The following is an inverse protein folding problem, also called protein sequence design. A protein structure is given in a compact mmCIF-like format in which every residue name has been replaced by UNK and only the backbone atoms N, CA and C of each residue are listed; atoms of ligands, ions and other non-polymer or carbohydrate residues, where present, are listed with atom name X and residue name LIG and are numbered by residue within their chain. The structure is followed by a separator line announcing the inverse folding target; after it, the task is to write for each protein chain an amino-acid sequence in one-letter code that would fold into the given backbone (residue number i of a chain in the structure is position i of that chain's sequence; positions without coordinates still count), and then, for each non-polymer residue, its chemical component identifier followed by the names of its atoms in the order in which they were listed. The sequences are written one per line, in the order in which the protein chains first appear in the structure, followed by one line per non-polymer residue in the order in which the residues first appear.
data_IF_076042954353
#
_entry.id   IF_076042954353
#
_cell.length_a   1.000
_cell.length_b   1.000
_cell.length_c   1.000
_cell.angle_alpha   90.00
_cell.angle_beta   90.00
_cell.angle_gamma   90.00
#
_symmetry.space_group_name_H-M   'P 1'
#
loop_
_entity.id
_entity.type
_entity.pdbx_description
1 polymer ?
#
# COMPACT_ATOMS: atom_id res chain seq x y z
N UNK A 1 -14.94 4.10 -17.32
CA UNK A 1 -13.74 3.18 -16.96
C UNK A 1 -12.21 3.75 -16.77
N UNK A 2 -11.85 5.16 -17.36
CA UNK A 2 -10.26 5.30 -17.50
C UNK A 2 -10.54 6.13 -16.20
N UNK A 3 -11.30 7.04 -15.89
CA UNK A 3 -11.27 7.84 -14.89
C UNK A 3 -11.36 7.37 -13.46
N UNK A 4 -11.85 6.37 -13.05
CA UNK A 4 -12.17 5.43 -12.20
C UNK A 4 -10.55 4.80 -11.41
N UNK A 5 -10.04 4.58 -12.39
CA UNK A 5 -8.41 4.07 -12.05
C UNK A 5 -7.40 5.11 -11.85
N UNK A 6 -7.97 6.32 -12.48
CA UNK A 6 -6.75 7.09 -12.15
C UNK A 6 -7.12 7.69 -10.50
N UNK A 7 -8.21 7.99 -10.25
CA UNK A 7 -8.97 8.35 -8.97
C UNK A 7 -8.43 6.87 -8.06
N UNK A 8 -8.77 5.36 -8.28
CA UNK A 8 -7.80 4.41 -7.55
C UNK A 8 -6.41 4.45 -7.06
N UNK A 9 -5.89 4.73 -8.54
CA UNK A 9 -4.32 5.00 -8.11
C UNK A 9 -3.76 6.41 -7.48
N UNK A 10 -4.90 7.36 -7.60
CA UNK A 10 -4.46 9.05 -6.87
C UNK A 10 -4.86 8.65 -5.37
N UNK A 11 -5.82 7.41 -5.02
CA UNK A 11 -6.27 6.99 -3.37
C UNK A 11 -5.12 6.38 -3.17
N UNK A 12 -4.42 5.42 -3.95
CA UNK A 12 -3.62 4.70 -3.49
C UNK A 12 -2.17 5.68 -2.88
N UNK A 13 -2.25 6.49 -3.75
CA UNK A 13 -0.61 7.42 -3.14
C UNK A 13 -0.83 8.52 -2.08
N UNK A 14 -1.93 9.19 -2.31
CA UNK A 14 -2.47 9.82 -1.08
C UNK A 14 -2.18 8.98 0.57
N UNK A 15 -2.86 7.51 0.50
CA UNK A 15 -2.99 6.11 1.30
C UNK A 15 -1.08 6.12 1.66
N UNK A 16 -0.19 5.80 0.82
CA UNK A 16 0.86 5.98 0.53
C UNK A 16 1.85 7.04 1.22
N UNK A 17 1.33 8.44 0.88
CA UNK A 17 2.32 9.46 1.53
C UNK A 17 1.81 9.75 2.78
N UNK A 18 0.30 9.20 3.22
CA UNK A 18 0.28 8.88 4.92
C UNK A 18 0.90 8.62 5.47
N UNK A 19 0.84 6.96 5.16
CA UNK A 19 1.71 6.05 5.97
C UNK A 19 3.21 6.59 6.03
N UNK A 20 4.06 6.96 4.80
CA UNK A 20 5.25 7.24 5.31
C UNK A 20 5.37 8.65 5.66
N UNK A 21 4.47 9.55 6.04
CA UNK A 21 5.02 10.59 6.22
C UNK A 21 4.03 10.58 8.10
N UNK A 22 3.71 9.40 8.36
CA UNK A 22 3.91 8.64 9.82
C UNK A 22 5.07 7.94 10.29
N UNK A 23 5.52 7.20 9.41
CA UNK A 23 6.61 6.66 10.07
C UNK A 23 8.16 7.81 9.68
N UNK A 24 7.91 9.36 9.43
CA UNK A 24 9.00 9.96 9.42
C UNK A 24 9.76 10.21 10.12
N UNK A 25 9.44 9.94 11.65
CA UNK A 25 9.55 9.99 12.69
C UNK A 25 10.35 8.96 13.45
N UNK A 26 10.27 7.70 12.70
CA UNK A 26 11.07 6.33 13.22
C UNK A 26 12.25 6.54 12.17
N UNK A 27 12.34 7.64 11.13
CA UNK A 27 13.31 7.40 10.09
C UNK A 27 14.63 8.67 10.25
N UNK A 28 14.15 9.16 11.07
CA UNK A 28 15.13 11.02 11.43
C UNK A 28 16.05 10.68 12.44
N UNK A 29 17.07 11.47 12.68
CA UNK A 29 17.92 11.61 13.62
C UNK A 29 17.73 10.77 15.29
N UNK A 30 16.75 10.81 15.26
CA UNK A 30 16.39 10.45 16.23
C UNK A 30 15.98 8.70 16.48
N UNK A 31 16.00 8.38 15.17
CA UNK A 31 14.70 7.14 15.08
C UNK A 31 16.07 6.04 14.57
N UNK A 32 15.30 4.71 14.94
CA UNK A 32 16.43 3.56 14.94
C UNK A 32 16.41 2.96 13.71
N UNK A 33 15.97 3.78 12.52
CA UNK A 33 15.66 2.67 11.27
C UNK A 33 16.09 4.25 10.09
N UNK A 34 17.27 4.54 10.04
CA UNK A 34 17.88 5.33 8.75
C UNK A 34 17.64 5.03 7.53
N UNK A 35 17.66 3.76 7.30
CA UNK A 35 17.44 2.96 6.01
C UNK A 35 15.96 3.36 5.44
N UNK A 36 14.79 3.75 5.94
CA UNK A 36 13.20 3.73 5.94
C UNK A 36 13.11 4.97 4.57
N UNK A 37 13.96 6.14 4.58
CA UNK A 37 13.84 7.00 3.32
C UNK A 37 13.94 6.14 2.07
N UNK A 38 14.82 5.31 2.03
CA UNK A 38 15.16 4.35 0.90
C UNK A 38 13.84 3.00 0.72
N UNK A 39 12.90 3.24 1.50
CA UNK A 39 11.74 2.43 1.19
C UNK A 39 10.63 3.19 -0.10
N UNK A 40 10.26 4.42 0.28
CA UNK A 40 9.28 4.78 -0.44
C UNK A 40 10.21 5.02 -1.83
N UNK A 41 11.22 5.18 -2.27
CA UNK A 41 12.48 5.43 -3.72
C UNK A 41 11.95 4.19 -4.01
N UNK A 42 12.46 3.17 -3.37
CA UNK A 42 12.47 1.23 -4.04
C UNK A 42 11.55 1.06 -4.27
N UNK A 43 10.14 1.53 -3.58
CA UNK A 43 8.85 0.64 -3.41
C UNK A 43 8.48 1.22 -5.12
N UNK A 44 8.57 2.50 -5.53
CA UNK A 44 8.35 3.41 -6.90
C UNK A 44 8.95 2.47 -7.53
N UNK A 45 10.51 2.43 -7.72
CA UNK A 45 11.41 1.85 -8.59
C UNK A 45 10.50 0.01 -8.70
N UNK A 46 10.28 -0.40 -7.78
CA UNK A 46 9.90 -1.93 -7.95
C UNK A 46 8.58 -2.02 -8.54
N UNK A 47 7.42 -1.44 -8.29
CA UNK A 47 6.41 -0.76 -9.19
C UNK A 47 6.52 -0.66 -10.50
N UNK A 48 7.28 0.53 -10.88
CA UNK A 48 7.53 0.56 -12.40
C UNK A 48 8.16 -0.38 -13.10
N UNK A 49 8.96 -1.13 -12.43
CA UNK A 49 9.82 -2.50 -13.01
C UNK A 49 8.62 -3.36 -13.02
N UNK A 50 7.64 -3.86 -12.11
CA UNK A 50 6.64 -4.87 -12.13
C UNK A 50 5.80 -4.55 -13.12
N UNK A 51 5.32 -3.21 -13.47
CA UNK A 51 4.11 -2.82 -14.15
C UNK A 51 4.85 -2.86 -16.08
N UNK A 52 6.31 -2.77 -16.23
CA UNK A 52 6.77 -3.05 -17.68
C UNK A 52 6.72 -4.34 -18.05
N UNK A 53 6.65 -5.02 -16.88
CA UNK A 53 6.89 -6.90 -17.20
C UNK A 53 5.39 -7.27 -16.63
N UNK A 54 3.94 -6.43 -16.59
CA UNK A 54 3.04 -6.75 -15.72
C UNK A 54 2.16 -8.55 -17.10
N UNK A 55 1.52 -8.85 -16.31
CA UNK A 55 0.90 -10.23 -17.24
C UNK A 55 -0.47 -9.65 -18.19
N UNK A 56 -0.62 -9.95 -19.35
CA UNK A 56 -2.28 -9.66 -19.69
C UNK A 56 -3.28 -9.51 -18.81
N UNK A 57 -3.78 -7.91 -18.48
CA UNK A 57 -4.79 -8.31 -17.61
C UNK A 57 -6.24 -9.40 -17.79
N UNK A 58 -6.80 -10.00 -17.04
CA UNK A 58 -7.77 -10.84 -17.40
C UNK A 58 -8.88 -9.77 -16.95
N UNK A 59 -10.26 -10.59 -17.66
CA UNK A 59 -11.29 -9.90 -17.41
C UNK A 59 -11.49 -9.35 -16.38
N UNK A 60 -12.27 -7.71 -16.52
CA UNK A 60 -12.13 -7.14 -15.18
C UNK A 60 -13.24 -7.66 -14.29
N UNK A 61 -12.62 -7.37 -12.48
CA UNK A 61 -13.39 -7.90 -11.87
C UNK A 61 -14.54 -7.35 -11.42
N UNK A 62 -15.59 -7.70 -10.98
CA UNK A 62 -16.87 -7.09 -10.39
C UNK A 62 -16.50 -6.17 -9.22
N UNK A 63 -17.40 -5.34 -8.78
CA UNK A 63 -17.30 -4.13 -7.82
C UNK A 63 -17.30 -5.36 -6.38
N UNK A 64 -17.68 -6.74 -6.55
CA UNK A 64 -17.66 -7.17 -5.37
C UNK A 64 -16.89 -8.62 -5.28
N UNK A 65 -15.89 -8.18 -6.09
CA UNK A 65 -14.89 -9.23 -5.93
C UNK A 65 -13.94 -9.08 -5.13
N UNK A 66 -13.28 -10.06 -4.69
CA UNK A 66 -12.12 -10.25 -3.53
C UNK A 66 -11.50 -9.16 -3.62
N UNK A 67 -10.71 -8.56 -4.99
CA UNK A 67 -10.28 -7.31 -4.67
C UNK A 67 -10.72 -6.06 -4.09
N UNK A 68 -11.99 -5.89 -3.75
CA UNK A 68 -12.88 -4.90 -3.31
C UNK A 68 -12.75 -5.05 -1.59
N UNK A 69 -13.07 -6.32 -1.20
CA UNK A 69 -12.79 -6.74 0.34
C UNK A 69 -11.53 -6.59 0.87
N UNK A 70 -10.34 -6.48 -0.22
CA UNK A 70 -8.72 -6.05 0.54
C UNK A 70 -9.43 -4.73 0.28
N UNK A 71 -9.37 -3.94 -0.58
CA UNK A 71 -9.29 -2.22 -0.51
C UNK A 71 -10.09 -1.73 0.34
N UNK A 72 -11.57 -2.38 0.77
CA UNK A 72 -12.72 -2.22 1.77
C UNK A 72 -11.58 -3.01 3.61
N UNK A 73 -11.07 -3.70 3.60
CA UNK A 73 -10.09 -4.11 4.82
C UNK A 73 -8.94 -3.15 5.17
N UNK A 74 -8.22 -2.79 3.87
CA UNK A 74 -6.64 -2.19 4.10
C UNK A 74 -7.08 -0.58 4.25
N UNK A 75 -8.36 -0.20 3.94
CA UNK A 75 -8.62 1.41 4.06
C UNK A 75 -9.51 1.52 5.69
N UNK A 76 -10.10 0.35 6.17
CA UNK A 76 -10.68 0.31 7.28
C UNK A 76 -9.20 0.38 8.64
N UNK A 77 -8.63 -0.82 7.75
CA UNK A 77 -7.08 -1.10 8.96
C UNK A 77 -6.53 0.27 9.23
N UNK A 78 -5.96 1.26 7.90
CA UNK A 78 -5.42 2.18 7.79
C UNK A 78 -6.03 3.02 9.13
N UNK A 79 -7.41 3.57 8.78
CA UNK A 79 -8.20 4.39 9.05
C UNK A 79 -8.33 4.15 10.69
N UNK A 80 -8.34 2.86 11.02
CA UNK A 80 -8.31 2.83 12.54
C UNK A 80 -6.82 3.10 13.25
N UNK A 81 -5.95 2.60 12.83
CA UNK A 81 -4.46 2.68 12.81
C UNK A 81 -4.24 4.49 12.92
N UNK A 82 -4.87 4.77 12.20
CA UNK A 82 -4.69 6.71 12.11
C UNK A 82 -5.61 7.03 13.63
N UNK A 83 -6.32 6.70 13.96
CA UNK A 83 -6.79 6.91 15.27
C UNK A 83 -6.21 6.42 16.37
N UNK A 84 -5.74 5.39 16.31
CA UNK A 84 -4.85 4.57 17.35
C UNK A 84 -3.57 5.85 17.06
N UNK A 85 -2.88 6.27 16.72
CA UNK A 85 -1.89 6.46 16.08
C UNK A 85 -1.49 8.21 16.52
N UNK A 86 -3.05 8.93 16.85
CA UNK A 86 -2.96 10.40 17.45
C UNK A 86 -2.45 10.37 18.86
N UNK A 87 -2.79 9.65 19.83
CA UNK A 87 -2.32 9.98 21.19
C UNK A 87 -0.97 9.26 21.57
N UNK A 88 -0.56 7.97 20.28
CA UNK A 88 0.82 7.52 20.35
C UNK A 88 1.60 7.04 19.11
N UNK A 89 2.17 8.49 18.48
CA UNK A 89 2.47 8.38 17.25
C UNK A 89 3.48 7.10 17.18
N UNK A 90 4.58 6.25 17.73
CA UNK A 90 5.07 5.45 17.69
C UNK A 90 4.67 4.03 17.91
N UNK A 91 3.41 4.12 18.51
CA UNK A 91 2.83 2.89 18.58
C UNK A 91 2.78 1.49 17.55
N UNK A 92 4.00 0.45 17.82
CA UNK A 92 4.51 -0.09 16.50
C UNK A 92 3.33 -1.16 15.91
N UNK A 93 2.43 -1.84 17.31
CA UNK A 93 1.23 -2.30 16.51
C UNK A 93 0.50 -1.44 15.28
N UNK A 94 0.46 -0.36 15.97
CA UNK A 94 -0.59 0.28 14.96
C UNK A 94 -0.21 0.54 13.88
N UNK A 95 1.63 1.01 13.85
CA UNK A 95 1.66 1.23 12.50
C UNK A 95 2.59 0.16 11.33
N UNK A 96 2.38 -1.40 12.01
CA UNK A 96 1.92 -2.74 11.74
C UNK A 96 0.83 -2.55 10.88
N UNK A 97 -0.29 -2.32 11.57
CA UNK A 97 -1.52 -2.65 10.97
C UNK A 97 -2.14 -1.46 10.13
N UNK A 98 -1.12 -0.35 9.70
CA UNK A 98 -1.48 0.74 8.92
C UNK A 98 -0.65 -0.09 7.52
N UNK A 99 0.51 -0.12 7.86
CA UNK A 99 1.36 -1.00 6.56
C UNK A 99 0.74 -2.09 5.72
N UNK A 100 0.32 -2.83 7.02
CA UNK A 100 -0.69 -3.90 6.32
C UNK A 100 -2.06 -3.89 5.27
N UNK A 101 -2.81 -2.77 5.82
CA UNK A 101 -3.82 -1.77 5.37
C UNK A 101 -3.22 -1.07 4.19
N UNK A 102 -1.87 -0.60 3.46
CA UNK A 102 -1.52 -0.31 2.72
C UNK A 102 -1.39 -1.61 1.46
N UNK A 103 -0.67 -2.82 2.08
CA UNK A 103 -0.44 -4.22 1.44
C UNK A 103 -1.92 -4.18 1.02
N UNK A 104 -2.82 -4.16 1.37
CA UNK A 104 -4.00 -5.13 1.18
C UNK A 104 -4.93 -4.26 0.11
N UNK A 105 -4.71 -2.96 0.21
CA UNK A 105 -5.27 -1.92 -0.65
C UNK A 105 -4.51 -1.37 -2.11
N UNK A 106 -3.05 -1.86 -1.95
CA UNK A 106 -1.93 -2.10 -3.41
C UNK A 106 -2.54 -3.27 -4.15
N UNK A 107 -2.49 -4.51 -3.32
CA UNK A 107 -3.33 -5.72 -3.90
C UNK A 107 -4.32 -5.82 -4.05
N UNK A 108 -5.55 -5.01 -3.86
CA UNK A 108 -6.56 -5.16 -4.10
C UNK A 108 -6.75 -3.90 -5.48
N UNK A 109 -5.67 -3.18 -5.45
CA UNK A 109 -5.96 -2.44 -7.12
C UNK A 109 -5.38 -3.32 -7.92
N UNK A 110 -4.38 -3.96 -7.82
CA UNK A 110 -3.91 -4.71 -8.85
C UNK A 110 -4.79 -5.87 -8.81
N UNK A 111 -5.86 -6.21 -8.00
CA UNK A 111 -6.76 -7.14 -7.88
C UNK A 111 -8.18 -6.32 -9.34
N UNK A 112 -8.07 -5.61 -9.04
CA UNK A 112 -9.15 -4.93 -10.13
C UNK A 112 -8.02 -4.52 -11.74
N UNK A 113 -7.20 -4.30 -11.43
CA UNK A 113 -6.40 -3.90 -12.66
C UNK A 113 -6.07 -5.43 -13.64
N UNK A 114 -5.92 -6.36 -12.91
CA UNK A 114 -5.57 -8.06 -13.77
C UNK A 114 -5.91 -8.88 -13.61
N UNK A 115 -6.51 -8.81 -11.94
CA UNK A 115 -7.29 -10.16 -10.77
C UNK A 115 -6.08 -10.97 -10.33
N UNK A 116 -5.73 -12.23 -9.94
CA UNK A 116 -5.64 -12.98 -9.12
C UNK A 116 -3.92 -12.56 -9.52
N UNK A 117 -3.76 -13.19 -10.59
CA UNK A 117 -2.14 -12.91 -11.57
C UNK A 117 -1.48 -11.57 -11.23
N UNK A 118 -2.56 -10.43 -11.34
CA UNK A 118 -1.56 -9.21 -11.34
C UNK A 118 -1.52 -9.10 -9.37
N UNK A 119 -1.84 -9.81 -8.91
CA UNK A 119 -1.83 -9.39 -7.17
C UNK A 119 -0.01 -10.40 -6.51
N UNK A 120 0.13 -11.73 -7.53
CA UNK A 120 1.06 -12.37 -7.18
C UNK A 120 1.97 -11.35 -7.48
N UNK A 121 1.83 -10.85 -9.32
CA UNK A 121 2.70 -10.21 -9.51
C UNK A 121 3.61 -8.98 -8.68
N UNK A 122 2.46 -8.52 -8.16
CA UNK A 122 2.97 -7.14 -7.01
C UNK A 122 3.00 -7.45 -5.67
N UNK A 123 2.87 -8.69 -5.56
CA UNK A 123 3.01 -9.10 -4.26
C UNK A 123 4.30 -9.02 -3.49
N UNK A 124 5.69 -9.25 -3.93
CA UNK A 124 7.12 -8.58 -3.47
C UNK A 124 7.11 -7.30 -3.29
N UNK A 125 6.84 -5.96 -4.38
CA UNK A 125 6.61 -4.64 -3.94
C UNK A 125 5.45 -3.91 -3.00
N UNK A 126 4.71 -5.02 -3.01
CA UNK A 126 3.33 -5.03 -1.71
C UNK A 126 3.87 -5.33 -0.25
N UNK A 127 4.38 -6.58 -0.44
CA UNK A 127 5.62 -7.01 0.89
C UNK A 127 6.40 -5.81 1.33
N UNK A 128 7.37 -5.30 0.33
CA UNK A 128 8.36 -4.89 0.72
C UNK A 128 8.39 -3.94 1.09
N UNK A 129 7.05 -3.53 0.85
CA UNK A 129 6.25 -1.88 1.41
C UNK A 129 6.46 -2.28 3.36
N UNK A 130 6.09 -3.04 3.82
CA UNK A 130 6.48 -3.58 5.39
C UNK A 130 8.01 -3.44 5.67
N UNK A 131 8.96 -3.08 5.29
CA UNK A 131 10.44 -2.66 5.67
C UNK A 131 10.42 -1.63 6.16
N UNK A 132 9.41 -0.50 5.94
CA UNK A 132 9.28 0.74 6.19
C UNK A 132 9.18 0.98 7.77
N UNK A 133 8.65 0.44 8.51
CA UNK A 133 8.09 -0.29 9.78
C UNK A 133 9.17 -0.80 10.74
#
# INVERSE_FOLDING_TARGET
MRHSRIWALLGLALLLAGFFDQLRGEWGWEGYYFYGWGVPVALVWFLVQRARTAPVPAQPTSLGGPGSAMVAAGLMAALVSRWLLLPSPHWRLALWAYGVGCVLVLLGVAAWAGGRRWVVHFSFPALFLLVAI
#
